data_IF_458739237068
#
_entry.id   IF_458739237068
#
_cell.length_a   1.000
_cell.length_b   1.000
_cell.length_c   1.000
_cell.angle_alpha   90.00
_cell.angle_beta   90.00
_cell.angle_gamma   90.00
#
_symmetry.space_group_name_H-M   'P 1'
#
loop_
_entity.id
_entity.type
_entity.pdbx_description
1 polymer ?
#
# COMPACT_ATOMS: atom_id res chain seq x y z
N UNK A 1 -53.50 -8.17 -27.55
CA UNK A 1 -52.95 -7.43 -28.34
C UNK A 1 -52.16 -7.52 -27.22
N UNK A 2 -50.74 -7.75 -26.70
CA UNK A 2 -49.78 -7.68 -25.80
C UNK A 2 -49.12 -6.79 -25.75
N UNK A 3 -48.76 -5.78 -25.28
CA UNK A 3 -48.04 -4.52 -24.81
C UNK A 3 -46.85 -4.84 -24.24
N UNK A 4 -45.48 -5.06 -24.91
CA UNK A 4 -44.63 -5.69 -24.16
C UNK A 4 -43.58 -4.27 -24.01
N UNK A 5 -43.99 -3.40 -22.31
CA UNK A 5 -42.83 -2.88 -22.30
C UNK A 5 -41.87 -3.05 -21.82
N UNK A 6 -40.79 -2.43 -22.72
CA UNK A 6 -39.45 -2.37 -22.80
C UNK A 6 -39.11 -1.64 -21.06
N UNK A 7 -38.08 -2.26 -20.54
CA UNK A 7 -37.19 -1.34 -19.52
C UNK A 7 -36.51 -0.99 -19.71
N UNK A 8 -36.33 0.40 -19.60
CA UNK A 8 -34.53 0.73 -20.07
C UNK A 8 -34.04 0.52 -18.78
N UNK A 9 -32.87 0.12 -18.53
CA UNK A 9 -32.28 0.26 -17.43
C UNK A 9 -31.29 1.29 -17.56
N UNK A 10 -31.02 2.33 -16.72
CA UNK A 10 -30.03 3.67 -17.05
C UNK A 10 -28.98 2.85 -16.34
N UNK A 11 -27.72 2.40 -16.70
CA UNK A 11 -26.41 1.86 -16.00
C UNK A 11 -25.65 3.72 -15.42
N UNK A 12 -25.91 3.40 -14.50
CA UNK A 12 -25.36 4.51 -13.83
C UNK A 12 -23.84 4.23 -13.06
N UNK A 13 -23.08 4.71 -14.50
CA UNK A 13 -21.68 4.65 -14.07
C UNK A 13 -20.84 5.17 -12.94
N UNK A 14 -20.77 4.83 -11.56
CA UNK A 14 -20.19 5.72 -10.43
C UNK A 14 -18.80 5.84 -11.02
N UNK A 15 -18.72 7.26 -10.93
CA UNK A 15 -17.01 7.66 -11.21
C UNK A 15 -16.40 7.40 -9.00
N UNK A 16 -15.53 5.87 -9.20
CA UNK A 16 -14.98 5.66 -8.18
C UNK A 16 -13.53 7.04 -8.31
N UNK A 17 -14.05 7.80 -7.21
CA UNK A 17 -12.67 8.32 -6.94
C UNK A 17 -11.76 8.07 -6.67
N UNK A 18 -10.70 7.84 -6.93
CA UNK A 18 -8.99 7.59 -6.72
C UNK A 18 -8.34 8.03 -5.36
N UNK A 19 -8.99 6.80 -4.31
CA UNK A 19 -8.50 6.93 -3.00
C UNK A 19 -6.96 7.68 -2.93
N UNK A 20 -6.86 8.61 -2.62
CA UNK A 20 -4.87 9.40 -2.54
C UNK A 20 -4.74 9.14 -1.15
N UNK A 21 -3.59 9.46 -0.53
CA UNK A 21 -2.96 10.03 0.52
C UNK A 21 -2.03 10.48 0.36
N UNK A 22 -0.90 11.60 1.08
CA UNK A 22 0.22 11.88 1.50
C UNK A 22 1.05 10.52 1.99
N UNK A 23 2.12 10.09 1.32
CA UNK A 23 2.50 8.59 1.85
C UNK A 23 4.11 8.79 2.17
N UNK A 24 4.34 8.05 2.89
CA UNK A 24 6.06 8.39 2.99
C UNK A 24 6.36 6.46 2.49
N UNK A 25 7.62 6.65 2.60
CA UNK A 25 8.31 5.37 1.42
C UNK A 25 9.04 5.28 2.19
N UNK A 26 9.70 3.65 2.72
CA UNK A 26 10.80 3.00 2.92
C UNK A 26 11.15 1.88 2.20
N UNK A 27 12.17 1.16 2.42
CA UNK A 27 12.11 -0.46 2.01
C UNK A 27 12.40 -1.52 3.40
N UNK A 28 12.08 -2.82 3.00
CA UNK A 28 13.01 -3.48 3.25
C UNK A 28 12.56 -5.21 2.80
N UNK A 29 13.21 -6.01 3.50
CA UNK A 29 13.45 -7.19 2.87
C UNK A 29 14.59 -8.24 3.36
N UNK A 30 15.75 -8.40 2.66
CA UNK A 30 17.15 -9.01 2.17
C UNK A 30 18.32 -7.83 2.67
N UNK A 31 18.93 -7.92 3.87
CA UNK A 31 19.75 -7.03 3.74
C UNK A 31 19.48 -5.64 5.03
N UNK A 32 17.81 -5.58 5.25
CA UNK A 32 17.34 -4.69 6.19
C UNK A 32 18.17 -4.91 7.58
N UNK A 33 18.67 -3.62 7.92
CA UNK A 33 19.46 -3.35 9.49
C UNK A 33 18.26 -3.53 10.68
N UNK A 34 16.90 -3.75 10.55
CA UNK A 34 15.95 -4.18 11.09
C UNK A 34 15.55 -5.75 11.60
N UNK A 35 16.26 -6.73 10.55
CA UNK A 35 16.20 -8.20 10.57
C UNK A 35 14.44 -8.74 10.42
N UNK A 36 14.17 -7.96 9.28
CA UNK A 36 13.28 -8.19 8.51
C UNK A 36 13.19 -8.81 7.09
N UNK A 37 13.89 -9.84 6.68
CA UNK A 37 14.22 -10.19 5.30
C UNK A 37 13.11 -10.74 4.86
N UNK A 38 11.73 -11.00 5.19
CA UNK A 38 10.61 -11.97 4.67
C UNK A 38 9.55 -11.07 4.21
N UNK A 39 10.69 -10.31 2.97
CA UNK A 39 9.01 -9.23 2.68
C UNK A 39 8.01 -9.60 1.24
N UNK A 40 9.04 -10.88 0.73
CA UNK A 40 8.04 -11.68 -0.09
C UNK A 40 7.71 -12.99 0.00
N UNK A 41 7.40 -13.00 1.36
CA UNK A 41 7.31 -14.69 1.42
C UNK A 41 5.65 -14.93 2.16
N UNK A 42 4.66 -14.39 1.25
CA UNK A 42 3.61 -14.02 1.48
C UNK A 42 2.95 -13.02 2.61
N UNK A 43 3.74 -12.60 3.45
CA UNK A 43 3.56 -11.57 4.35
C UNK A 43 2.22 -11.53 5.34
N UNK A 44 1.38 -10.48 6.03
CA UNK A 44 0.52 -10.59 6.91
C UNK A 44 -0.94 -10.79 6.26
N UNK A 45 -1.02 -10.96 4.64
CA UNK A 45 -1.83 -11.20 3.94
C UNK A 45 -1.86 -12.40 3.74
N UNK A 46 -0.94 -13.21 3.72
CA UNK A 46 -1.19 -15.14 3.28
C UNK A 46 -1.04 -14.46 1.79
N UNK A 47 -0.60 -13.85 1.24
CA UNK A 47 -0.65 -13.59 -0.63
C UNK A 47 0.52 -13.75 -1.01
N UNK A 48 1.21 -14.84 -2.12
CA UNK A 48 2.69 -14.19 -2.81
C UNK A 48 1.93 -13.41 -3.93
N UNK A 49 2.92 -12.71 -4.07
CA UNK A 49 2.90 -11.65 -5.08
C UNK A 49 4.00 -11.93 -6.17
N UNK A 50 3.36 -12.14 -7.61
CA UNK A 50 3.74 -11.98 -8.86
C UNK A 50 4.28 -10.11 -9.31
N UNK A 51 5.60 -9.77 -9.11
CA UNK A 51 5.28 -8.34 -9.18
C UNK A 51 5.92 -7.63 -8.15
N UNK A 52 6.01 -6.15 -7.77
CA UNK A 52 6.21 -5.60 -6.90
C UNK A 52 5.24 -5.61 -5.78
N UNK A 53 5.86 -5.53 -4.54
CA UNK A 53 5.27 -5.95 -3.29
C UNK A 53 5.44 -4.59 -2.60
N UNK A 54 4.76 -4.99 -1.44
CA UNK A 54 4.64 -3.90 -0.45
C UNK A 54 4.31 -3.92 1.08
N UNK A 55 4.92 -3.87 1.84
CA UNK A 55 4.07 -3.49 3.00
C UNK A 55 3.22 -1.95 3.57
N UNK A 56 2.26 -1.97 3.92
CA UNK A 56 1.69 -0.88 4.17
C UNK A 56 1.34 -0.46 5.72
N UNK A 57 0.93 0.52 6.41
CA UNK A 57 1.25 0.94 7.51
C UNK A 57 -0.41 0.87 8.05
N UNK A 58 -0.33 -0.03 9.39
CA UNK A 58 -1.33 -0.51 9.95
C UNK A 58 -2.83 0.45 9.83
N UNK A 59 -2.93 1.45 9.67
CA UNK A 59 -4.12 2.36 9.64
C UNK A 59 -4.47 2.03 8.28
N UNK A 60 -3.57 1.76 7.22
CA UNK A 60 -4.57 1.85 6.03
C UNK A 60 -4.51 -0.10 5.97
N UNK A 61 -3.93 -0.50 6.47
CA UNK A 61 -3.48 -2.11 6.45
C UNK A 61 -5.34 -2.74 7.01
N UNK A 62 -5.45 -1.96 8.10
CA UNK A 62 -7.09 -1.88 8.66
C UNK A 62 -7.22 -3.16 9.71
N UNK A 63 -5.95 -3.78 9.80
CA UNK A 63 -5.62 -4.55 11.39
C UNK A 63 -4.36 -4.52 11.91
N UNK A 64 -4.13 -4.70 13.40
CA UNK A 64 -3.30 -5.23 14.32
C UNK A 64 -2.58 -6.69 13.55
N UNK A 65 -1.62 -6.38 14.10
CA UNK A 65 -0.11 -7.54 13.94
C UNK A 65 -1.27 -8.99 14.86
N UNK A 66 -0.98 -9.99 14.01
CA UNK A 66 -1.74 -10.86 14.53
C UNK A 66 -3.17 -11.44 14.39
N UNK A 67 -3.78 -10.10 13.67
CA UNK A 67 -5.39 -10.01 13.47
C UNK A 67 -5.39 -11.03 12.04
N UNK A 68 -4.98 -11.62 11.25
CA UNK A 68 -4.65 -11.67 9.79
C UNK A 68 -4.91 -10.69 8.77
N UNK A 69 -5.20 -10.87 7.46
CA UNK A 69 -5.40 -10.00 6.62
C UNK A 69 -5.93 -8.79 6.79
N UNK A 70 -5.76 -7.88 6.42
CA UNK A 70 -6.51 -6.44 6.47
C UNK A 70 -7.28 -6.35 4.94
N UNK A 71 -8.24 -5.51 5.14
CA UNK A 71 -9.08 -4.86 4.37
C UNK A 71 -8.15 -4.16 2.88
N UNK A 72 -6.95 -3.68 3.12
CA UNK A 72 -5.68 -3.06 2.08
C UNK A 72 -4.91 -4.67 1.29
N UNK A 73 -5.19 -5.73 1.56
CA UNK A 73 -4.54 -7.17 1.49
C UNK A 73 -4.67 -7.05 -0.14
N UNK A 74 -4.33 -7.53 -1.26
CA UNK A 74 -4.30 -7.14 -2.82
C UNK A 74 -4.47 -6.04 -3.46
N UNK A 75 -5.08 -4.88 -2.93
CA UNK A 75 -5.13 -3.64 -3.37
C UNK A 75 -3.42 -3.44 -4.26
N UNK A 76 -3.82 -2.52 -5.06
CA UNK A 76 -3.18 -1.77 -6.04
C UNK A 76 -2.88 -0.63 -5.46
N UNK A 77 -1.67 -0.09 -5.53
CA UNK A 77 -1.28 1.50 -5.63
C UNK A 77 0.05 2.22 -6.20
N UNK A 78 -0.35 3.33 -6.97
CA UNK A 78 0.49 3.85 -7.59
C UNK A 78 1.12 4.87 -6.52
N UNK A 79 2.38 4.85 -6.17
CA UNK A 79 3.35 5.51 -5.44
C UNK A 79 4.30 6.27 -6.49
N UNK A 80 4.42 8.22 -5.69
CA UNK A 80 4.68 9.22 -6.41
C UNK A 80 5.52 9.79 -5.46
N UNK A 81 6.82 10.31 -5.55
CA UNK A 81 8.06 10.97 -5.04
C UNK A 81 8.71 11.74 -6.43
N UNK A 82 8.29 12.96 -6.31
CA UNK A 82 9.10 13.87 -7.51
C UNK A 82 8.72 12.76 -8.75
N UNK A 83 9.98 12.76 -9.64
CA UNK A 83 10.76 12.00 -10.70
C UNK A 83 10.18 10.47 -9.92
N UNK A 84 10.05 9.58 -9.04
CA UNK A 84 10.07 8.28 -8.51
C UNK A 84 8.37 7.80 -8.61
N UNK A 85 8.60 6.74 -9.23
CA UNK A 85 7.37 5.92 -9.35
C UNK A 85 6.93 4.66 -9.54
N UNK A 86 6.45 3.90 -8.37
CA UNK A 86 6.07 2.44 -8.55
C UNK A 86 4.68 2.51 -8.16
N UNK A 87 4.20 1.10 -9.45
CA UNK A 87 3.17 0.34 -8.68
C UNK A 87 3.00 -0.78 -7.53
N UNK A 88 2.65 -0.85 -7.12
CA UNK A 88 2.50 -2.27 -5.85
C UNK A 88 1.51 -2.38 -5.47
N UNK A 89 1.52 -4.03 -5.11
CA UNK A 89 0.63 -4.91 -4.67
C UNK A 89 0.36 -5.11 -2.78
N UNK A 90 0.03 -4.55 -2.08
CA UNK A 90 -0.24 -4.64 -0.56
C UNK A 90 0.16 -6.59 -0.37
N UNK A 91 0.89 -6.62 0.39
CA UNK A 91 0.87 -8.05 0.37
C UNK A 91 1.28 -8.10 2.43
N UNK A 92 1.78 -6.84 2.78
CA UNK A 92 2.32 -7.47 4.26
C UNK A 92 1.93 -6.10 5.05
N UNK A 93 1.71 -6.33 6.27
CA UNK A 93 1.29 -5.39 7.22
C UNK A 93 2.72 -4.58 7.85
N UNK A 94 2.90 -3.21 8.16
CA UNK A 94 3.71 -2.61 8.49
C UNK A 94 3.48 -2.39 9.98
N UNK A 95 3.41 -3.00 11.20
CA UNK A 95 2.69 -2.52 11.89
C UNK A 95 3.32 -1.32 13.14
N UNK A 96 1.83 -0.65 13.70
CA UNK A 96 1.96 0.56 14.32
C UNK A 96 3.01 -0.03 15.45
N UNK A 97 3.84 0.48 16.36
CA UNK A 97 4.68 0.38 17.22
C UNK A 97 5.92 1.50 18.08
N UNK A 98 6.54 1.32 19.31
CA UNK A 98 7.34 2.26 19.75
C UNK A 98 8.36 2.69 18.80
N UNK A 99 9.14 1.22 18.42
CA UNK A 99 9.75 0.99 17.16
C UNK A 99 9.52 1.32 15.82
N UNK A 100 8.51 1.79 15.53
CA UNK A 100 8.10 1.69 14.01
C UNK A 100 6.93 2.91 13.73
N UNK A 101 8.08 4.07 14.22
CA UNK A 101 7.21 5.84 13.95
C UNK A 101 6.49 5.50 12.92
N UNK A 102 7.01 5.75 11.67
CA UNK A 102 6.47 5.65 10.46
C UNK A 102 5.29 5.00 10.30
N UNK A 103 4.89 3.88 10.69
CA UNK A 103 3.94 3.07 10.59
C UNK A 103 2.67 3.37 11.83
N UNK A 104 3.05 4.37 12.69
CA UNK A 104 2.00 4.23 13.96
C UNK A 104 1.11 5.42 13.79
N UNK A 105 0.38 5.89 12.47
CA UNK A 105 -0.32 6.78 12.28
C UNK A 105 -2.13 6.22 13.04
N UNK A 106 -2.21 7.08 13.79
CA UNK A 106 -3.60 6.52 14.46
C UNK A 106 -4.74 6.53 13.81
N UNK A 107 -5.23 6.93 12.82
CA UNK A 107 -6.03 6.55 11.76
C UNK A 107 -5.53 7.21 10.16
N UNK A 108 -6.46 7.27 9.14
CA UNK A 108 -5.99 7.88 7.57
C UNK A 108 -6.00 9.26 7.79
N UNK A 109 -6.64 10.17 8.80
CA UNK A 109 -6.41 11.82 8.78
C UNK A 109 -5.34 11.99 9.60
N UNK A 110 -4.87 10.83 10.64
CA UNK A 110 -3.06 11.43 11.49
C UNK A 110 -2.24 11.02 10.21
N UNK A 111 -0.98 11.93 11.14
CA UNK A 111 0.64 11.94 10.33
C UNK A 111 1.19 11.11 11.32
N UNK A 112 2.22 10.49 9.97
CA UNK A 112 3.65 10.28 10.77
C UNK A 112 4.42 11.37 11.06
N UNK A 113 5.80 11.45 11.62
CA UNK A 113 6.86 12.26 12.28
C UNK A 113 7.76 13.12 10.58
N UNK A 114 7.09 12.29 9.07
CA UNK A 114 7.27 12.66 7.98
C UNK A 114 6.34 13.80 7.21
N UNK A 115 5.13 13.81 8.97
CA UNK A 115 3.45 14.41 8.10
C UNK A 115 2.89 13.71 6.47
N UNK A 116 3.18 12.30 6.56
CA UNK A 116 2.45 11.37 6.17
C UNK A 116 1.13 10.94 6.73
N UNK A 117 -0.05 10.63 6.14
CA UNK A 117 -1.11 9.53 6.18
C UNK A 117 -1.01 8.19 6.67
N UNK A 118 0.09 7.57 5.43
CA UNK A 118 0.13 6.55 5.94
C UNK A 118 1.74 6.02 4.62
N UNK A 119 1.86 4.93 5.28
CA UNK A 119 3.35 4.63 4.98
C UNK A 119 3.49 3.16 4.19
N UNK A 120 4.29 3.12 3.33
CA UNK A 120 4.33 2.27 2.32
C UNK A 120 5.65 1.90 2.36
N UNK A 121 5.86 0.55 3.06
CA UNK A 121 7.35 0.18 3.08
C UNK A 121 7.61 -1.32 1.88
N UNK A 122 8.45 -0.84 0.92
CA UNK A 122 8.66 -1.35 -0.41
C UNK A 122 9.16 -2.68 -0.01
N UNK A 123 9.09 -3.91 -0.73
CA UNK A 123 10.15 -5.26 -0.76
C UNK A 123 10.73 -4.91 -1.94
N UNK A 124 12.30 -5.11 -1.25
CA UNK A 124 13.53 -5.55 -1.44
C UNK A 124 13.65 -6.66 -2.71
N UNK A 125 12.85 -7.52 -2.00
CA UNK A 125 13.09 -9.11 -2.89
C UNK A 125 12.01 -9.49 -4.02
N UNK A 126 11.29 -8.18 -4.14
CA UNK A 126 10.12 -7.78 -5.10
C UNK A 126 10.70 -6.98 -6.43
N UNK A 127 11.96 -6.33 -6.21
CA UNK A 127 12.48 -5.55 -7.11
C UNK A 127 11.79 -4.17 -6.63
N UNK A 128 10.50 -3.70 -6.14
CA UNK A 128 9.96 -2.30 -5.65
C UNK A 128 11.03 -1.56 -5.30
N UNK A 129 11.59 -1.91 -3.97
CA UNK A 129 12.46 -0.87 -3.62
C UNK A 129 13.57 -0.05 -4.57
N UNK A 130 14.10 -1.23 -5.28
CA UNK A 130 15.29 -0.23 -6.47
C UNK A 130 14.33 -0.02 -7.27
N UNK A 131 13.37 -0.42 -8.28
CA UNK A 131 12.60 0.31 -9.00
C UNK A 131 11.72 1.25 -8.63
N UNK A 132 11.58 1.94 -7.21
CA UNK A 132 11.01 3.60 -6.85
C UNK A 132 12.42 3.80 -6.29
N UNK A 133 13.25 3.42 -5.49
CA UNK A 133 14.40 4.57 -4.84
C UNK A 133 15.74 4.36 -5.69
N UNK A 134 15.96 3.58 -6.58
CA UNK A 134 17.05 3.89 -7.35
C UNK A 134 17.93 3.07 -6.65
N UNK A 135 19.32 4.30 -6.53
CA UNK A 135 20.56 4.27 -5.85
C UNK A 135 20.22 5.56 -4.58
N UNK A 136 19.02 5.96 -4.29
CA UNK A 136 18.16 7.82 -3.67
C UNK A 136 18.22 6.62 -2.63
N UNK A 137 18.19 8.02 -1.53
CA UNK A 137 17.48 8.52 -0.31
C UNK A 137 17.14 6.96 0.18
N UNK A 138 16.62 6.34 1.11
CA UNK A 138 16.06 5.23 1.63
C UNK A 138 15.20 5.71 2.06
N UNK A 139 14.24 6.65 2.50
CA UNK A 139 13.09 7.40 2.71
C UNK A 139 12.80 8.47 2.11
N UNK A 140 11.41 8.47 1.34
CA UNK A 140 10.99 9.52 0.38
C UNK A 140 9.18 9.75 1.53
N UNK A 141 9.04 11.03 0.52
CA UNK A 141 7.91 11.47 1.05
C UNK A 141 7.39 11.86 -0.60
N UNK A 142 5.94 11.65 -0.47
CA UNK A 142 4.80 11.81 -1.85
C UNK A 142 3.53 11.62 -1.89
N UNK A 143 3.42 11.08 -2.41
CA UNK A 143 1.61 10.48 -2.58
C UNK A 143 1.41 8.96 -3.02
N UNK A 144 0.64 8.60 -2.58
CA UNK A 144 -0.30 7.08 -2.89
C UNK A 144 -1.66 7.10 -3.04
N UNK A 145 -1.74 6.33 -4.91
CA UNK A 145 -3.28 6.35 -5.28
C UNK A 145 -3.74 4.96 -5.76
N UNK A 146 -4.57 5.08 -4.67
CA UNK A 146 -4.66 3.50 -5.14
C UNK A 146 -5.59 3.26 -6.50
N UNK A 147 -5.08 2.12 -7.20
CA UNK A 147 -5.73 1.83 -8.67
C UNK A 147 -5.89 0.74 -9.04
N UNK A 148 -6.68 0.33 -10.52
CA UNK A 148 -6.49 -1.30 -10.61
C UNK A 148 -5.18 -1.82 -10.40
N UNK A 149 -5.22 -3.33 -10.00
CA UNK A 149 -4.50 -3.84 -10.64
C UNK A 149 -4.57 -4.32 -11.75
#
# INVERSE_FOLDING_TARGET
>A
MHASQLLLAASALALATAQTYKSSFTHYGSGDKYNSPNCNNGGACGLYVNGYSAAVSQNLYGVGGGQGAGPACGTCWYLVSGSHSVTVKVNNLCPAGNDNALCSQSSLSATNLEGANVHFDLCSDSGAAWAFFENGPGLLVGTATKVSC
#
